data_IF_837975652917
#
_entry.id   IF_837975652917
#
_cell.length_a   1.000
_cell.length_b   1.000
_cell.length_c   1.000
_cell.angle_alpha   90.00
_cell.angle_beta   90.00
_cell.angle_gamma   90.00
#
_symmetry.space_group_name_H-M   'P 1'
#
loop_
_entity.id
_entity.type
_entity.pdbx_description
1 polymer ?
#
# COMPACT_ATOMS: atom_id res chain seq x y z
N UNK A 1 24.61 -13.53 0.59
CA UNK A 1 24.33 -13.36 -1.38
C UNK A 1 23.36 -13.70 -1.14
N UNK A 2 22.21 -12.56 -0.92
CA UNK A 2 20.89 -13.14 -1.31
C UNK A 2 20.48 -12.76 -2.81
N UNK A 3 20.63 -13.11 -3.58
CA UNK A 3 20.32 -12.82 -4.76
C UNK A 3 18.85 -13.11 -5.12
N UNK A 4 18.01 -12.90 -4.27
CA UNK A 4 16.36 -12.78 -4.46
C UNK A 4 15.92 -11.80 -5.87
N UNK A 5 15.78 -12.48 -6.96
CA UNK A 5 15.51 -11.85 -7.99
C UNK A 5 14.97 -10.32 -7.89
N UNK A 6 15.10 -9.30 -7.70
CA UNK A 6 14.52 -7.93 -7.97
C UNK A 6 12.75 -7.74 -7.92
N UNK A 7 12.41 -7.70 -6.86
CA UNK A 7 10.50 -7.81 -7.05
C UNK A 7 9.95 -6.81 -8.62
N UNK A 8 9.42 -7.14 -9.36
CA UNK A 8 8.71 -6.78 -10.81
C UNK A 8 7.71 -6.02 -10.34
N UNK A 9 8.38 -4.27 -10.42
CA UNK A 9 7.27 -3.61 -9.71
C UNK A 9 6.22 -2.62 -11.36
N UNK A 10 5.49 -2.60 -11.01
CA UNK A 10 4.13 -2.06 -11.90
C UNK A 10 2.78 -1.40 -11.38
N UNK A 11 2.30 -0.53 -12.42
CA UNK A 11 0.99 -0.39 -11.95
C UNK A 11 0.05 -1.54 -11.97
N UNK A 12 -0.49 -1.48 -10.75
CA UNK A 12 -1.67 -2.59 -10.67
C UNK A 12 -2.77 -2.35 -11.68
N UNK A 13 -3.68 -3.40 -11.65
CA UNK A 13 -4.55 -3.20 -12.45
C UNK A 13 -5.58 -4.19 -11.82
N UNK A 14 -6.96 -4.67 -11.87
CA UNK A 14 -8.15 -4.98 -10.91
C UNK A 14 -8.25 -6.32 -11.23
N UNK A 15 -7.32 -7.02 -11.21
CA UNK A 15 -6.70 -8.46 -11.28
C UNK A 15 -6.08 -8.21 -9.99
N UNK A 16 -5.06 -7.35 -9.31
CA UNK A 16 -4.27 -6.92 -8.31
C UNK A 16 -5.52 -6.68 -6.89
N UNK A 17 -6.35 -6.18 -7.24
CA UNK A 17 -6.93 -5.95 -5.87
C UNK A 17 -7.32 -6.32 -4.75
N UNK A 18 -8.11 -7.94 -5.01
CA UNK A 18 -8.00 -8.56 -3.82
C UNK A 18 -7.11 -9.29 -2.72
N UNK A 19 -5.86 -9.41 -3.65
CA UNK A 19 -4.38 -9.07 -3.38
C UNK A 19 -3.93 -8.13 -2.25
N UNK A 20 -4.05 -7.47 -3.23
CA UNK A 20 -3.21 -6.12 -2.82
C UNK A 20 -4.62 -5.70 -1.39
N UNK A 21 -5.54 -5.82 -1.30
CA UNK A 21 -6.67 -5.71 0.10
C UNK A 21 -6.29 -6.28 0.87
N UNK A 22 -6.27 -7.78 0.53
CA UNK A 22 -5.46 -8.77 1.59
C UNK A 22 -4.31 -8.30 2.36
N UNK A 23 -3.20 -7.75 1.61
CA UNK A 23 -2.02 -7.27 2.24
C UNK A 23 -1.53 -6.04 3.00
N UNK A 24 -2.89 -4.93 2.07
CA UNK A 24 -3.15 -3.81 3.50
C UNK A 24 -4.05 -4.23 4.44
N UNK A 25 -4.78 -5.00 5.16
CA UNK A 25 -5.30 -5.70 5.51
C UNK A 25 -4.40 -6.02 6.89
N UNK A 26 -3.44 -7.23 5.94
CA UNK A 26 -2.50 -8.08 6.73
C UNK A 26 -1.21 -6.59 7.66
N UNK A 27 -1.02 -5.97 6.81
CA UNK A 27 -0.24 -4.79 7.10
C UNK A 27 -0.94 -3.66 8.40
N UNK A 28 -2.12 -3.32 8.22
CA UNK A 28 -2.89 -2.94 8.99
C UNK A 28 -2.78 -3.21 10.34
N UNK A 29 -3.16 -4.89 10.52
CA UNK A 29 -2.94 -5.85 11.44
C UNK A 29 -1.49 -5.56 12.44
N UNK A 30 -0.79 -5.45 11.36
CA UNK A 30 0.95 -5.76 11.60
C UNK A 30 0.98 -4.38 12.89
N UNK A 31 0.85 -3.42 12.37
CA UNK A 31 0.99 -2.35 12.66
C UNK A 31 0.05 -1.81 13.85
N UNK A 32 -1.34 -2.34 14.02
CA UNK A 32 -1.91 -2.23 15.39
C UNK A 32 -1.61 -2.50 16.05
N UNK A 33 -0.83 -4.30 16.03
CA UNK A 33 0.03 -4.97 17.17
C UNK A 33 0.97 -4.67 17.64
N UNK A 34 1.72 -3.11 16.82
CA UNK A 34 2.86 -2.81 17.27
C UNK A 34 2.28 -1.46 17.76
N UNK A 35 1.14 -1.28 18.64
CA UNK A 35 0.36 -0.27 19.13
C UNK A 35 0.89 1.23 18.47
N UNK A 36 0.83 0.89 16.87
CA UNK A 36 0.56 2.59 16.03
C UNK A 36 -0.39 2.30 15.21
N UNK A 37 -1.72 2.21 15.55
CA UNK A 37 -2.76 2.20 14.42
C UNK A 37 -2.91 3.52 13.34
N UNK A 38 -1.95 2.74 12.15
CA UNK A 38 -2.44 3.92 11.26
C UNK A 38 -3.15 4.01 10.12
N UNK A 39 -4.14 3.40 9.83
CA UNK A 39 -5.09 3.02 8.87
C UNK A 39 -6.28 2.61 9.71
N UNK A 40 -7.41 2.88 9.17
CA UNK A 40 -8.83 2.42 9.59
C UNK A 40 -9.24 1.05 8.66
N UNK A 41 -8.99 0.34 9.05
CA UNK A 41 -9.61 -1.24 8.33
C UNK A 41 -10.31 -1.26 7.75
N UNK A 42 -11.50 -1.08 8.92
CA UNK A 42 -12.73 -0.90 8.02
C UNK A 42 -13.34 0.06 6.97
N UNK A 43 -12.09 0.71 6.67
CA UNK A 43 -12.02 1.58 4.92
C UNK A 43 -11.27 0.93 4.00
N UNK A 44 -10.20 -0.04 3.95
CA UNK A 44 -10.06 -1.10 3.50
C UNK A 44 -10.43 -2.24 2.60
N UNK A 45 -10.85 -1.21 1.70
CA UNK A 45 -11.78 -2.42 0.98
C UNK A 45 -11.91 -2.46 -0.41
N UNK A 46 -12.40 -3.24 -1.05
CA UNK A 46 -12.08 -3.43 -2.77
C UNK A 46 -12.59 -1.90 -3.98
N UNK A 47 -13.39 -1.39 -3.16
CA UNK A 47 -13.63 -0.02 -3.54
C UNK A 47 -12.80 1.14 -3.24
N UNK A 48 -12.41 1.40 -1.95
CA UNK A 48 -10.79 2.01 -2.03
C UNK A 48 -9.34 1.31 -3.38
N UNK A 49 -9.30 0.11 -2.83
CA UNK A 49 -8.29 -0.32 -4.17
C UNK A 49 -8.57 0.12 -5.79
N UNK A 50 -9.72 -0.23 -5.78
CA UNK A 50 -10.36 0.18 -7.29
C UNK A 50 -10.03 1.82 -7.49
N UNK A 51 -10.14 2.56 -6.67
CA UNK A 51 -10.09 4.62 -6.78
C UNK A 51 -8.94 4.33 -7.04
N UNK A 52 -8.14 4.08 -6.50
CA UNK A 52 -6.42 3.81 -7.14
C UNK A 52 -5.41 3.38 -8.10
N UNK A 53 -6.11 2.22 -8.39
CA UNK A 53 -6.42 1.41 -9.70
C UNK A 53 -6.89 1.99 -10.78
N UNK A 54 -7.89 2.88 -10.76
CA UNK A 54 -8.86 3.41 -11.78
C UNK A 54 -7.42 4.67 -12.22
N UNK A 55 -7.20 5.54 -11.09
CA UNK A 55 -6.31 6.70 -11.20
C UNK A 55 -4.54 6.21 -11.19
N UNK A 56 -4.41 5.06 -12.13
CA UNK A 56 -3.24 4.33 -11.50
C UNK A 56 -2.25 5.20 -10.69
N UNK A 57 -2.77 5.05 -9.62
CA UNK A 57 -2.11 5.72 -8.21
C UNK A 57 -1.78 4.32 -7.34
N UNK A 58 -1.95 2.93 -7.84
CA UNK A 58 -1.12 1.85 -7.25
C UNK A 58 -0.69 1.21 -8.00
N UNK A 59 0.77 1.34 -7.02
CA UNK A 59 1.55 0.42 -7.50
C UNK A 59 1.94 -0.78 -7.03
N UNK A 60 2.37 -1.89 -7.36
CA UNK A 60 2.29 -3.60 -6.72
C UNK A 60 3.93 -3.67 -7.21
N UNK A 61 4.57 -4.28 -6.61
CA UNK A 61 5.68 -5.11 -6.45
C UNK A 61 5.31 -6.70 -6.23
N UNK A 62 5.96 -7.64 -7.29
CA UNK A 62 5.18 -8.80 -7.31
C UNK A 62 6.71 -9.97 -7.22
N UNK A 63 6.66 -11.25 -6.57
CA UNK A 63 7.57 -12.05 -7.02
C UNK A 63 6.99 -12.98 -7.82
N UNK A 64 7.24 -13.93 -7.90
CA UNK A 64 6.73 -15.62 -8.89
C UNK A 64 5.88 -15.82 -7.75
N UNK A 65 5.68 -15.59 -6.69
CA UNK A 65 5.13 -16.51 -5.55
C UNK A 65 3.63 -15.22 -5.65
N UNK A 66 3.71 -14.51 -5.91
CA UNK A 66 2.22 -13.16 -5.71
C UNK A 66 3.03 -11.82 -5.52
N UNK A 67 1.83 -11.15 -5.02
CA UNK A 67 2.20 -9.93 -4.50
C UNK A 67 3.03 -9.39 -3.39
N UNK A 68 3.76 -8.97 -3.30
CA UNK A 68 4.76 -8.81 -2.17
C UNK A 68 4.97 -7.32 -1.57
N UNK A 69 4.13 -6.55 -2.04
CA UNK A 69 4.25 -5.38 -1.86
C UNK A 69 3.06 -4.24 -2.36
N UNK A 70 2.76 -3.53 -1.74
CA UNK A 70 1.76 -1.90 -2.77
C UNK A 70 2.33 -0.92 -2.43
N UNK A 71 2.54 0.30 -3.36
CA UNK A 71 2.57 1.78 -2.83
C UNK A 71 1.29 2.27 -3.42
N UNK A 72 0.46 3.47 -2.59
CA UNK A 72 -0.30 3.91 -2.90
C UNK A 72 0.64 5.42 -3.34
N UNK A 73 0.21 6.08 -4.62
CA UNK A 73 0.97 7.64 -4.56
C UNK A 73 -0.28 8.30 -4.77
N UNK A 74 -0.79 9.46 -4.09
CA UNK A 74 -1.80 10.34 -3.82
C UNK A 74 -1.18 11.55 -3.99
N UNK A 75 -1.89 12.40 -5.16
CA UNK A 75 -1.47 13.60 -5.03
C UNK A 75 -1.93 14.72 -3.84
N UNK A 76 -3.20 14.14 -3.75
CA UNK A 76 -4.45 14.66 -2.83
C UNK A 76 -5.28 13.65 -2.35
N UNK A 77 -5.35 13.72 -1.52
CA UNK A 77 -6.00 12.65 -0.47
C UNK A 77 -6.90 13.60 1.10
N UNK A 78 -7.64 14.45 1.14
CA UNK A 78 -8.09 15.41 2.18
C UNK A 78 -8.67 14.60 3.12
N UNK A 79 -9.83 13.35 2.96
CA UNK A 79 -9.98 12.25 3.42
C UNK A 79 -9.07 10.91 4.50
N UNK A 80 -7.80 11.10 3.90
CA UNK A 80 -7.19 10.08 4.85
C UNK A 80 -5.71 11.42 5.14
N UNK A 81 -5.55 12.17 4.81
CA UNK A 81 -4.58 13.60 5.14
C UNK A 81 -5.80 14.73 5.31
N UNK A 82 -6.06 15.19 5.95
CA UNK A 82 -7.30 16.04 6.11
C UNK A 82 -5.93 17.87 6.27
N UNK A 83 -4.98 17.41 6.94
CA UNK A 83 -3.84 18.44 6.90
C UNK A 83 -2.83 18.92 5.65
N UNK A 84 -2.94 17.55 4.88
CA UNK A 84 -1.95 17.87 3.80
C UNK A 84 -1.92 19.22 2.69
N UNK A 85 -1.01 19.61 2.57
CA UNK A 85 -0.38 20.86 1.76
C UNK A 85 -1.09 20.16 0.30
N UNK A 86 -1.77 20.94 -0.27
CA UNK A 86 -2.29 20.81 -1.38
C UNK A 86 -1.09 20.74 -2.54
N UNK A 87 -1.23 19.77 -3.56
CA UNK A 87 0.05 19.92 -4.21
C UNK A 87 1.02 19.00 -4.11
N UNK A 88 1.04 18.32 -2.48
CA UNK A 88 2.13 17.25 -2.35
C UNK A 88 1.81 16.24 -2.29
N UNK A 89 2.83 14.67 -2.90
CA UNK A 89 2.49 13.44 -2.87
C UNK A 89 2.59 12.95 -2.17
N UNK A 90 1.47 11.91 -1.39
CA UNK A 90 1.45 11.79 0.21
C UNK A 90 2.09 9.70 -0.73
N UNK A 91 2.73 9.44 0.14
CA UNK A 91 3.14 7.84 -0.19
C UNK A 91 3.01 7.09 1.23
N UNK A 92 1.89 5.88 0.56
CA UNK A 92 1.20 4.84 1.55
C UNK A 92 2.35 3.33 1.24
N UNK A 93 2.72 2.74 2.04
CA UNK A 93 3.86 1.72 1.56
C UNK A 93 3.33 0.39 2.57
N UNK A 94 3.19 -0.76 2.13
CA UNK A 94 3.09 -2.00 2.70
C UNK A 94 4.24 -3.36 1.89
N UNK A 95 4.84 -3.95 2.26
CA UNK A 95 5.14 -5.16 1.85
C UNK A 95 5.77 -5.84 2.75
N UNK A 96 5.65 -7.18 2.65
CA UNK A 96 5.89 -8.39 3.49
C UNK A 96 6.80 -8.94 2.41
N UNK A 97 8.35 -9.31 2.82
CA UNK A 97 9.20 -9.90 2.40
C UNK A 97 10.01 -10.80 3.74
N UNK A 98 10.63 -11.95 3.39
CA UNK A 98 10.78 -13.37 4.19
C UNK A 98 10.02 -13.56 5.37
N UNK A 99 8.15 -12.92 4.99
CA UNK A 99 7.81 -13.14 6.34
C UNK A 99 7.69 -12.55 7.02
N UNK A 100 8.29 -11.11 6.83
CA UNK A 100 8.35 -10.01 8.02
C UNK A 100 7.59 -8.87 7.13
N UNK A 101 6.39 -8.32 7.88
CA UNK A 101 5.94 -7.52 7.19
C UNK A 101 6.54 -5.96 7.84
N UNK A 102 6.62 -4.91 6.60
CA UNK A 102 6.45 -3.68 7.16
C UNK A 102 5.58 -2.88 5.97
N UNK A 103 5.16 -1.76 7.29
CA UNK A 103 4.22 -0.96 6.60
C UNK A 103 4.97 0.85 7.09
N UNK A 104 4.98 1.50 6.29
CA UNK A 104 5.56 3.04 6.01
C UNK A 104 4.72 3.97 5.64
N UNK A 105 4.53 4.83 6.57
CA UNK A 105 3.54 6.31 5.68
C UNK A 105 4.51 7.33 5.86
N UNK A 106 4.30 7.99 4.67
CA UNK A 106 4.90 8.94 4.50
C UNK A 106 4.68 10.20 3.72
N UNK A 107 4.21 11.88 4.67
CA UNK A 107 4.22 12.88 3.85
C UNK A 107 5.12 13.43 3.75
N UNK A 108 5.17 14.72 3.00
CA UNK A 108 6.38 15.16 2.50
C UNK A 108 6.26 15.91 3.55
N UNK A 109 7.26 16.32 4.56
CA UNK A 109 7.65 17.59 5.47
C UNK A 109 7.26 19.22 4.87
#
# INVERSE_FOLDING_TARGET
MDSEEPPNVRVACSGDIDEVVRLMHDAAAWMSAKGTPAWDVARIDRTFAETFVLRSELLVASCSDGIVGCCTLSAEDPEFWPDALKGRPHICTSSRCDGHMRAGVSAPR
#
